data_IF_970289700445
#
_entry.id   IF_970289700445
#
_cell.length_a   1.000
_cell.length_b   1.000
_cell.length_c   1.000
_cell.angle_alpha   90.00
_cell.angle_beta   90.00
_cell.angle_gamma   90.00
#
_symmetry.space_group_name_H-M   'P 1'
#
loop_
_entity.id
_entity.type
_entity.pdbx_description
1 polymer ?
#
# COMPACT_ATOMS: atom_id res chain seq x y z
N UNK A 1 28.73 -68.03 -18.87
CA UNK A 1 29.80 -66.92 -19.28
C UNK A 1 29.08 -66.74 -20.41
N UNK A 2 27.94 -65.45 -20.35
CA UNK A 2 27.29 -64.95 -21.04
C UNK A 2 27.61 -63.90 -21.97
N UNK A 3 27.67 -64.16 -23.24
CA UNK A 3 28.06 -63.22 -24.24
C UNK A 3 26.77 -62.31 -24.86
N UNK A 4 27.30 -61.18 -24.56
CA UNK A 4 25.89 -59.54 -25.12
C UNK A 4 25.78 -60.05 -26.53
N UNK A 5 24.39 -60.18 -26.72
CA UNK A 5 23.75 -59.16 -28.22
C UNK A 5 23.34 -58.45 -27.80
N UNK A 6 23.21 -56.80 -28.53
CA UNK A 6 23.18 -55.03 -28.48
C UNK A 6 22.17 -55.24 -29.38
N UNK A 7 21.08 -55.01 -29.51
CA UNK A 7 20.25 -54.73 -30.57
C UNK A 7 19.81 -53.54 -30.51
N UNK A 8 20.22 -52.77 -31.02
CA UNK A 8 20.04 -51.13 -31.39
C UNK A 8 18.68 -50.92 -32.21
N UNK A 9 17.69 -50.06 -31.78
CA UNK A 9 16.54 -50.00 -31.87
C UNK A 9 16.65 -48.43 -32.36
N UNK A 10 16.70 -48.08 -33.65
CA UNK A 10 16.69 -46.75 -34.25
C UNK A 10 15.21 -46.41 -34.37
N UNK A 11 14.40 -45.40 -33.20
CA UNK A 11 13.49 -44.61 -33.63
C UNK A 11 13.64 -43.44 -33.84
N UNK A 12 13.19 -43.64 -35.22
CA UNK A 12 13.32 -42.16 -36.29
C UNK A 12 12.02 -41.33 -35.36
N UNK A 13 12.04 -39.69 -34.89
CA UNK A 13 11.72 -38.80 -34.37
C UNK A 13 11.03 -37.99 -35.49
N UNK A 14 9.83 -38.53 -36.29
CA UNK A 14 9.35 -37.78 -37.17
C UNK A 14 8.59 -36.41 -36.64
N UNK A 15 9.22 -35.11 -36.78
CA UNK A 15 9.50 -33.68 -36.61
C UNK A 15 7.97 -33.59 -37.09
N UNK A 16 6.85 -33.53 -37.16
CA UNK A 16 6.00 -32.80 -38.15
C UNK A 16 5.78 -31.13 -36.95
N UNK A 17 5.47 -30.55 -37.79
CA UNK A 17 6.02 -29.02 -37.34
C UNK A 17 4.17 -28.60 -36.91
N UNK A 18 4.06 -28.49 -35.40
CA UNK A 18 2.65 -28.40 -35.04
C UNK A 18 2.57 -26.73 -35.32
N UNK A 19 1.79 -26.58 -36.76
CA UNK A 19 1.55 -25.21 -36.77
C UNK A 19 -0.15 -25.13 -35.92
N UNK A 20 0.23 -24.73 -34.16
CA UNK A 20 -0.98 -24.74 -33.36
C UNK A 20 -1.43 -23.30 -34.44
N UNK A 21 -2.79 -23.20 -34.62
CA UNK A 21 -3.45 -22.18 -34.84
C UNK A 21 -3.56 -21.08 -33.95
N UNK A 22 -2.64 -19.83 -34.43
CA UNK A 22 -2.82 -18.70 -33.62
C UNK A 22 -3.85 -17.92 -33.76
N UNK A 23 -5.20 -18.19 -34.03
CA UNK A 23 -6.28 -17.38 -34.69
C UNK A 23 -7.64 -17.76 -33.43
N UNK A 24 -7.33 -17.30 -32.14
CA UNK A 24 -8.51 -16.87 -31.30
C UNK A 24 -8.50 -15.90 -29.70
N UNK A 25 -8.71 -14.59 -30.56
CA UNK A 25 -9.33 -13.67 -29.44
C UNK A 25 -7.74 -12.99 -28.75
N UNK A 26 -7.65 -12.04 -29.86
CA UNK A 26 -7.12 -11.04 -28.90
C UNK A 26 -7.79 -9.88 -28.91
N UNK A 27 -9.03 -9.46 -27.79
CA UNK A 27 -9.96 -8.26 -28.14
C UNK A 27 -9.61 -7.30 -28.65
N UNK A 28 -9.50 -6.12 -29.37
CA UNK A 28 -9.86 -5.43 -30.01
C UNK A 28 -8.99 -4.16 -29.01
N UNK A 29 -8.06 -3.49 -29.80
CA UNK A 29 -6.66 -2.37 -28.68
C UNK A 29 -7.68 -1.51 -28.17
N UNK A 30 -7.56 -1.67 -26.99
CA UNK A 30 -8.92 -0.41 -26.57
C UNK A 30 -8.65 0.69 -27.28
N UNK A 31 -10.04 1.10 -27.90
CA UNK A 31 -10.32 2.50 -28.41
C UNK A 31 -9.28 3.48 -27.67
N UNK A 32 -8.89 4.20 -27.76
CA UNK A 32 -8.10 5.35 -27.16
C UNK A 32 -9.13 5.76 -26.03
N UNK A 33 -8.34 5.37 -24.91
CA UNK A 33 -8.76 6.40 -23.26
C UNK A 33 -8.54 7.91 -23.60
N UNK A 34 -9.51 8.68 -24.56
CA UNK A 34 -9.19 9.46 -25.04
C UNK A 34 -8.74 10.83 -24.13
N UNK A 35 -8.84 10.15 -22.53
CA UNK A 35 -8.91 11.23 -21.33
C UNK A 35 -8.19 9.86 -20.15
N UNK A 36 -7.31 10.42 -19.81
CA UNK A 36 -7.05 9.75 -18.25
C UNK A 36 -7.89 10.00 -17.13
N UNK A 37 -8.09 8.18 -16.66
CA UNK A 37 -9.34 8.65 -15.76
C UNK A 37 -8.86 9.59 -14.33
N UNK A 38 -10.00 10.47 -14.54
CA UNK A 38 -9.98 11.45 -13.23
C UNK A 38 -10.68 11.36 -11.61
N UNK A 39 -10.74 10.17 -11.84
CA UNK A 39 -11.39 9.55 -10.27
C UNK A 39 -10.77 9.69 -9.40
N UNK A 40 -9.77 9.34 -9.74
CA UNK A 40 -8.64 9.20 -8.19
C UNK A 40 -8.29 10.83 -7.70
N UNK A 41 -7.83 11.40 -8.88
CA UNK A 41 -8.04 13.56 -8.04
C UNK A 41 -9.01 13.49 -7.54
N UNK A 42 -10.24 14.02 -8.35
CA UNK A 42 -11.48 13.65 -8.00
C UNK A 42 -11.99 13.64 -6.55
N UNK A 43 -11.17 11.76 -6.29
CA UNK A 43 -11.51 11.50 -4.74
C UNK A 43 -10.40 12.44 -3.27
N UNK A 44 -9.16 12.50 -3.90
CA UNK A 44 -8.00 13.29 -3.34
C UNK A 44 -8.83 14.18 -3.08
N UNK A 45 -9.38 15.73 -4.06
CA UNK A 45 -9.99 16.96 -4.35
C UNK A 45 -10.91 16.72 -3.25
N UNK A 46 -11.49 16.02 -2.87
CA UNK A 46 -13.14 15.90 -2.16
C UNK A 46 -12.84 16.54 -0.91
N UNK A 47 -13.45 17.51 -0.24
CA UNK A 47 -13.58 17.30 1.20
C UNK A 47 -14.07 16.98 1.94
N UNK A 48 -13.19 16.68 3.45
CA UNK A 48 -13.22 15.81 3.86
C UNK A 48 -13.52 16.36 5.45
N UNK A 49 -14.97 16.24 6.04
CA UNK A 49 -15.68 17.21 7.37
C UNK A 49 -15.17 16.57 8.58
N UNK A 50 -14.84 14.83 8.68
CA UNK A 50 -14.01 13.99 9.16
C UNK A 50 -12.97 14.60 9.57
N UNK A 51 -12.29 15.23 8.95
CA UNK A 51 -10.68 15.31 9.21
C UNK A 51 -10.41 16.18 10.33
N UNK A 52 -9.17 15.52 11.28
CA UNK A 52 -9.48 15.97 12.60
C UNK A 52 -8.16 15.78 13.03
N UNK A 53 -7.49 15.84 14.35
CA UNK A 53 -6.28 15.65 14.71
C UNK A 53 -6.35 16.10 16.14
N UNK A 54 -5.16 15.28 16.95
CA UNK A 54 -4.96 15.38 18.65
C UNK A 54 -3.89 15.43 18.97
N UNK A 55 -3.23 16.58 19.60
CA UNK A 55 -1.79 16.20 19.76
C UNK A 55 -1.81 15.15 21.53
N UNK A 56 -0.75 14.39 21.42
CA UNK A 56 -0.72 13.66 22.93
C UNK A 56 0.54 13.89 23.27
N UNK A 57 0.56 13.20 24.73
CA UNK A 57 2.19 13.56 25.43
C UNK A 57 3.06 13.32 24.50
N UNK A 58 4.38 13.73 24.37
CA UNK A 58 5.30 13.61 23.70
C UNK A 58 6.53 12.38 24.99
N UNK A 59 6.86 12.35 24.03
CA UNK A 59 8.28 11.34 24.60
C UNK A 59 9.66 11.41 24.27
N UNK A 60 10.86 11.36 25.30
CA UNK A 60 11.93 11.08 24.16
C UNK A 60 12.86 10.50 24.38
N UNK A 61 13.56 9.45 22.84
CA UNK A 61 14.67 8.55 23.24
C UNK A 61 16.14 8.61 21.95
N UNK A 62 16.55 8.68 22.80
CA UNK A 62 18.42 8.98 22.13
C UNK A 62 18.37 10.34 21.04
N UNK A 63 18.05 11.40 21.74
CA UNK A 63 18.24 12.49 21.20
C UNK A 63 17.29 13.15 20.45
N UNK A 64 16.20 12.19 20.24
CA UNK A 64 14.91 12.82 19.25
C UNK A 64 13.75 12.65 20.27
N UNK A 65 12.80 13.74 20.04
CA UNK A 65 11.48 13.72 20.64
C UNK A 65 10.61 13.36 19.73
N UNK A 66 9.61 12.68 19.99
CA UNK A 66 8.10 12.11 19.49
C UNK A 66 7.42 12.46 20.11
N UNK A 67 6.10 13.36 18.73
CA UNK A 67 5.07 13.32 19.04
C UNK A 67 3.67 12.87 18.54
N UNK A 68 2.96 11.74 19.23
CA UNK A 68 2.12 11.14 19.02
C UNK A 68 0.67 11.94 18.47
N UNK A 69 0.08 12.00 17.32
CA UNK A 69 -0.72 12.33 17.04
C UNK A 69 -1.96 11.52 16.08
N UNK A 70 -3.42 11.91 17.16
CA UNK A 70 -4.33 10.63 16.33
C UNK A 70 -4.55 11.51 15.63
N UNK A 71 -5.23 10.88 14.42
CA UNK A 71 -5.55 11.86 13.30
C UNK A 71 -6.82 10.64 12.76
N UNK A 72 -7.70 11.42 12.16
CA UNK A 72 -8.76 10.99 11.80
C UNK A 72 -8.75 11.75 10.32
N UNK A 73 -8.42 11.26 9.18
CA UNK A 73 -8.34 11.10 7.74
C UNK A 73 -9.10 11.61 7.28
N UNK A 74 -10.16 10.70 7.04
CA UNK A 74 -11.24 10.75 6.33
C UNK A 74 -12.43 9.58 6.57
N UNK A 75 -13.86 9.95 5.94
CA UNK A 75 -14.41 8.87 5.38
C UNK A 75 -14.83 8.04 4.46
N UNK A 76 -14.29 6.83 4.73
CA UNK A 76 -14.70 6.11 3.57
C UNK A 76 -15.37 4.60 3.45
N UNK A 77 -16.52 4.64 2.67
CA UNK A 77 -17.47 3.97 2.53
C UNK A 77 -18.67 3.34 3.62
N UNK A 78 -18.58 5.00 4.62
CA UNK A 78 -18.85 5.16 5.79
C UNK A 78 -18.86 4.70 6.91
N UNK A 79 -17.05 4.17 6.99
CA UNK A 79 -16.58 4.17 8.29
C UNK A 79 -15.62 4.99 8.02
N UNK A 80 -15.02 5.90 9.76
CA UNK A 80 -14.21 6.79 9.93
C UNK A 80 -12.69 5.93 9.47
N UNK A 81 -11.86 6.76 9.28
CA UNK A 81 -10.36 6.72 9.05
C UNK A 81 -9.78 6.79 10.11
N UNK A 82 -8.79 6.30 10.92
CA UNK A 82 -8.24 6.68 11.73
C UNK A 82 -6.29 6.26 12.04
N UNK A 83 -5.41 7.12 12.29
CA UNK A 83 -4.55 6.56 12.13
C UNK A 83 -3.42 7.28 13.41
N UNK A 84 -2.20 6.89 13.66
CA UNK A 84 -1.58 7.28 14.31
C UNK A 84 -0.38 7.78 13.68
N UNK A 85 -0.34 9.18 13.51
CA UNK A 85 0.86 10.37 12.85
C UNK A 85 1.83 10.08 14.40
N UNK A 86 3.20 10.40 14.17
CA UNK A 86 4.47 10.86 14.84
C UNK A 86 5.17 11.82 14.11
N UNK A 87 5.32 12.56 14.82
CA UNK A 87 6.59 13.67 14.39
C UNK A 87 7.50 13.03 15.46
N UNK A 88 8.45 13.02 14.43
CA UNK A 88 10.17 13.00 14.81
C UNK A 88 10.84 14.11 14.55
N UNK A 89 11.43 14.68 16.21
CA UNK A 89 12.17 16.24 15.94
C UNK A 89 13.44 15.59 16.44
N UNK A 90 14.60 15.41 16.03
CA UNK A 90 15.74 15.65 16.85
C UNK A 90 16.11 17.00 17.62
N UNK A 91 16.55 16.64 18.52
CA UNK A 91 17.46 17.60 19.46
C UNK A 91 18.25 18.92 18.67
N UNK A 92 18.48 18.25 17.66
CA UNK A 92 19.59 19.55 16.78
C UNK A 92 19.33 19.16 15.32
N UNK A 93 18.10 20.13 15.30
CA UNK A 93 17.46 19.92 13.36
C UNK A 93 18.42 21.06 12.55
N UNK A 94 19.12 19.96 11.91
CA UNK A 94 19.62 20.39 10.43
C UNK A 94 18.72 20.60 9.41
N UNK A 95 18.34 20.18 9.17
CA UNK A 95 17.16 20.15 7.83
C UNK A 95 15.89 20.52 8.37
N UNK A 96 15.64 22.18 8.17
CA UNK A 96 14.72 22.76 8.80
C UNK A 96 13.52 22.90 7.83
N UNK A 97 14.11 23.08 6.44
CA UNK A 97 12.77 23.36 5.26
C UNK A 97 12.19 22.23 4.77
N UNK A 98 12.13 20.86 5.36
CA UNK A 98 11.51 19.74 4.64
C UNK A 98 11.45 18.78 5.81
N UNK A 99 10.86 18.12 5.66
CA UNK A 99 10.01 16.92 6.81
C UNK A 99 10.00 15.61 5.56
N UNK A 100 10.64 14.49 5.94
CA UNK A 100 10.26 13.13 5.43
C UNK A 100 9.41 12.30 6.35
N UNK A 101 8.18 12.31 5.16
CA UNK A 101 6.95 11.65 5.66
C UNK A 101 7.11 9.85 5.15
N UNK A 102 7.37 9.19 6.14
CA UNK A 102 7.21 8.17 5.92
C UNK A 102 6.21 7.06 6.40
N UNK A 103 5.20 6.42 5.19
CA UNK A 103 3.99 5.91 5.27
C UNK A 103 4.17 4.61 5.61
N UNK A 104 3.29 3.33 6.45
CA UNK A 104 3.34 2.26 7.10
C UNK A 104 1.95 1.73 7.02
N UNK A 105 2.17 0.55 6.93
CA UNK A 105 1.30 -0.47 7.34
C UNK A 105 1.16 -0.50 9.05
N UNK A 106 -0.20 -1.58 9.12
CA UNK A 106 0.28 -1.89 10.60
C UNK A 106 -1.77 -2.14 10.66
N UNK A 107 -2.10 -2.31 12.15
CA UNK A 107 -3.47 -2.46 11.93
C UNK A 107 -4.33 -1.42 13.23
N UNK A 108 -5.18 -0.76 12.96
CA UNK A 108 -6.05 -0.17 13.92
C UNK A 108 -6.62 -0.90 15.46
N UNK A 109 -7.20 -0.23 16.13
CA UNK A 109 -7.24 -0.18 17.56
C UNK A 109 -5.89 -0.42 18.73
N UNK A 110 -5.18 0.24 18.44
CA UNK A 110 -4.12 0.41 19.23
C UNK A 110 -3.48 1.39 18.68
N UNK A 111 -2.15 2.00 19.21
CA UNK A 111 -1.02 2.62 19.17
C UNK A 111 0.09 1.96 18.48
N UNK A 112 0.95 2.12 17.82
CA UNK A 112 2.32 1.13 17.00
C UNK A 112 3.11 0.75 18.31
N UNK A 113 3.50 -0.35 18.26
CA UNK A 113 4.25 -0.71 19.42
C UNK A 113 5.41 0.35 19.52
N UNK A 114 6.97 -0.31 20.23
CA UNK A 114 7.91 0.62 20.31
C UNK A 114 9.19 -0.01 19.14
N UNK A 115 8.80 -1.21 18.25
CA UNK A 115 9.28 -2.15 17.11
C UNK A 115 9.33 -0.86 16.12
N UNK A 116 7.68 -0.78 15.96
CA UNK A 116 7.56 0.03 14.64
C UNK A 116 7.77 1.33 14.60
N UNK A 117 8.28 2.27 16.00
CA UNK A 117 9.08 3.62 15.83
C UNK A 117 10.20 3.93 15.91
N UNK A 118 11.05 2.65 15.98
CA UNK A 118 12.37 2.59 16.03
C UNK A 118 13.06 3.11 14.63
N UNK A 119 12.88 2.45 13.49
CA UNK A 119 12.99 3.31 12.32
C UNK A 119 13.33 5.27 12.00
N UNK A 120 11.75 5.10 12.39
CA UNK A 120 11.55 6.83 12.20
C UNK A 120 12.72 7.48 13.25
N UNK A 121 12.85 6.67 14.52
CA UNK A 121 13.94 7.72 15.79
C UNK A 121 15.52 7.63 14.77
N UNK A 122 15.54 6.39 14.24
CA UNK A 122 17.23 6.26 13.46
C UNK A 122 17.15 7.28 12.39
N UNK A 123 16.13 6.97 11.48
CA UNK A 123 15.97 8.24 10.22
C UNK A 123 16.21 9.97 10.99
N UNK A 124 15.80 9.69 12.02
CA UNK A 124 15.42 11.64 12.41
C UNK A 124 16.88 11.96 13.06
N UNK A 125 17.05 10.79 13.71
CA UNK A 125 18.96 10.85 14.31
C UNK A 125 19.90 11.33 13.46
N UNK A 126 19.98 10.55 12.51
CA UNK A 126 21.22 10.53 11.56
C UNK A 126 20.75 11.40 10.14
N UNK A 127 19.81 11.90 10.00
CA UNK A 127 19.43 12.71 9.20
C UNK A 127 19.43 14.02 9.49
N UNK A 128 19.08 13.97 10.63
CA UNK A 128 18.83 15.54 11.35
C UNK A 128 17.79 16.08 10.67
N UNK A 129 16.71 15.79 9.90
CA UNK A 129 15.57 16.37 9.28
C UNK A 129 14.06 15.62 10.02
N UNK A 130 13.10 16.67 10.19
CA UNK A 130 12.21 16.10 10.81
C UNK A 130 11.32 14.71 10.00
N UNK A 131 10.96 13.83 10.78
CA UNK A 131 10.51 12.88 10.22
C UNK A 131 8.70 12.60 10.65
N UNK A 132 7.82 12.48 9.45
CA UNK A 132 6.72 12.40 10.21
C UNK A 132 5.82 10.56 9.72
N UNK A 133 5.91 9.84 10.61
CA UNK A 133 5.93 8.60 10.96
C UNK A 133 4.32 8.57 10.33
N UNK A 134 3.83 7.86 9.50
CA UNK A 134 2.36 7.91 9.58
C UNK A 134 1.91 6.46 9.19
N UNK A 135 1.56 6.07 10.19
CA UNK A 135 1.08 4.45 10.22
C UNK A 135 -0.30 3.93 10.40
N UNK A 136 -0.64 2.48 9.85
CA UNK A 136 -2.12 2.10 9.54
C UNK A 136 -2.43 2.38 8.56
N UNK A 137 -2.29 2.65 7.57
CA UNK A 137 -2.15 3.15 5.92
C UNK A 137 -2.28 1.34 5.31
N UNK A 138 -3.12 0.72 5.06
CA UNK A 138 -4.10 1.57 5.19
C UNK A 138 -5.28 0.87 6.49
N UNK A 139 -6.23 1.95 6.38
CA UNK A 139 -6.98 1.41 8.08
C UNK A 139 -7.64 -0.24 7.72
N UNK A 140 -7.04 -0.93 9.19
CA UNK A 140 -7.33 -2.06 8.78
C UNK A 140 -6.92 -3.01 10.22
N UNK A 141 -7.76 -4.10 10.61
CA UNK A 141 -8.57 -5.25 9.31
C UNK A 141 -10.23 -4.50 9.08
N UNK A 142 -10.44 -4.66 7.81
CA UNK A 142 -12.12 -4.58 7.28
C UNK A 142 -12.61 -5.88 6.54
N UNK A 143 -13.82 -5.69 6.52
CA UNK A 143 -15.02 -6.64 5.82
C UNK A 143 -14.18 -8.20 6.22
N UNK A 144 -14.80 -8.91 7.94
CA UNK A 144 -14.46 -10.08 8.03
C UNK A 144 -13.00 -10.52 8.14
N UNK A 145 -12.41 -9.25 8.87
CA UNK A 145 -11.02 -9.53 9.29
C UNK A 145 -9.68 -9.11 8.27
N UNK A 146 -9.90 -9.03 7.06
CA UNK A 146 -8.72 -8.80 5.90
C UNK A 146 -8.17 -7.59 5.96
N UNK A 147 -7.07 -7.86 5.64
CA UNK A 147 -5.85 -6.79 6.13
C UNK A 147 -5.07 -7.15 4.44
N UNK A 148 -4.26 -5.67 4.19
CA UNK A 148 -3.28 -5.80 3.19
C UNK A 148 -3.90 -6.34 1.73
N UNK A 149 -3.05 -7.47 0.80
CA UNK A 149 -3.56 -7.51 -0.12
C UNK A 149 -4.91 -8.26 -0.05
N UNK A 150 -5.42 -9.05 0.72
CA UNK A 150 -6.63 -9.72 1.25
C UNK A 150 -7.65 -8.68 1.28
N UNK A 151 -7.60 -7.29 1.92
CA UNK A 151 -8.23 -6.45 1.61
C UNK A 151 -8.61 -5.25 0.26
N UNK A 152 -7.07 -5.56 -0.30
CA UNK A 152 -7.09 -4.36 -1.72
C UNK A 152 -8.06 -5.48 -2.52
N UNK A 153 -7.82 -6.73 -2.27
CA UNK A 153 -8.59 -7.67 -3.62
C UNK A 153 -9.76 -7.52 -3.39
N UNK A 154 -10.70 -7.89 -2.06
CA UNK A 154 -11.74 -7.68 -1.74
C UNK A 154 -12.48 -6.41 -2.38
N UNK A 155 -11.67 -5.48 -2.00
CA UNK A 155 -12.19 -4.17 -2.36
C UNK A 155 -12.35 -3.59 -4.08
N UNK A 156 -11.02 -4.35 -4.91
CA UNK A 156 -11.03 -4.52 -6.67
C UNK A 156 -12.71 -4.95 -6.84
N UNK A 157 -13.06 -6.53 -6.35
CA UNK A 157 -13.82 -7.39 -6.77
C UNK A 157 -15.32 -6.70 -6.97
N UNK A 158 -15.54 -5.73 -5.55
CA UNK A 158 -16.54 -5.04 -5.41
C UNK A 158 -16.72 -3.82 -6.45
N UNK A 159 -15.65 -3.46 -6.74
CA UNK A 159 -15.43 -2.07 -7.84
C UNK A 159 -15.88 -3.09 -8.88
N UNK A 160 -15.47 -4.15 -9.69
CA UNK A 160 -16.00 -4.94 -10.98
C UNK A 160 -17.59 -5.06 -10.72
N UNK A 161 -17.64 -5.43 -9.35
CA UNK A 161 -19.01 -6.07 -9.82
C UNK A 161 -19.79 -4.77 -10.08
N UNK A 162 -20.03 -3.78 -9.19
CA UNK A 162 -20.62 -2.63 -8.68
C UNK A 162 -20.49 -1.12 -9.85
N UNK A 163 -18.94 -1.12 -10.50
CA UNK A 163 -18.95 0.05 -10.87
C UNK A 163 -18.29 1.09 -10.38
N UNK A 164 -18.59 1.44 -9.00
CA UNK A 164 -18.35 1.99 -7.72
C UNK A 164 -16.95 2.85 -7.62
N UNK A 165 -16.62 4.16 -8.53
CA UNK A 165 -14.58 4.18 -8.48
C UNK A 165 -14.35 4.81 -7.04
N UNK A 166 -15.63 4.35 -5.69
CA UNK A 166 -15.04 4.92 -4.73
C UNK A 166 -14.37 3.30 -3.89
N UNK A 167 -14.78 2.30 -4.80
CA UNK A 167 -14.36 0.78 -4.12
C UNK A 167 -12.48 0.74 -4.24
N UNK A 168 -12.01 0.59 -4.86
CA UNK A 168 -10.43 0.39 -4.97
C UNK A 168 -9.83 1.35 -3.58
N UNK A 169 -9.43 0.47 -2.48
CA UNK A 169 -8.79 1.05 -1.36
C UNK A 169 -7.75 1.63 -1.08
N UNK A 170 -6.76 1.72 -2.36
CA UNK A 170 -5.72 2.58 -2.79
C UNK A 170 -6.37 4.05 -2.50
N UNK A 171 -7.25 4.47 -3.26
CA UNK A 171 -8.08 6.06 -2.98
C UNK A 171 -7.89 6.39 -1.62
N UNK A 172 -8.86 6.14 -0.64
CA UNK A 172 -8.52 6.53 0.84
C UNK A 172 -6.92 6.39 1.36
N UNK A 173 -6.42 4.99 0.69
CA UNK A 173 -5.06 4.75 1.09
C UNK A 173 -3.65 6.14 0.92
N UNK A 174 -3.96 6.80 0.14
CA UNK A 174 -3.12 7.81 -0.73
C UNK A 174 -3.96 9.15 -0.05
N UNK A 175 -4.94 9.09 0.23
CA UNK A 175 -5.72 10.33 0.84
C UNK A 175 -4.94 10.20 2.56
N UNK A 176 -4.88 9.23 3.10
CA UNK A 176 -4.69 9.22 4.40
C UNK A 176 -3.30 10.00 4.52
N UNK A 177 -2.59 10.45 3.13
CA UNK A 177 -0.71 11.35 3.30
C UNK A 177 -1.48 12.65 2.37
N UNK A 178 -2.33 13.08 2.33
CA UNK A 178 -2.31 14.62 1.64
C UNK A 178 -3.86 15.08 1.57
#
# INVERSE_FOLDING_TARGET
>A
MLTRIVTSLILAISCTPLTAAEKTNIPARPTTASQIPDAFFKYIEREEPAYQWEIHDSFSHDGVTAYPVELTSQTWQGMTWKHWLYIFEPDNVQINSKVLLFVTGGSNGGQPDQKRLKPAFLLAKTTGARVALLTQVPNQPLFDGKKEDDLITETWLRYLKTGDENWPLLFPMAKSAV
#
